data_IF_224857120583
#
_entry.id   IF_224857120583
#
_cell.length_a   1.000
_cell.length_b   1.000
_cell.length_c   1.000
_cell.angle_alpha   90.00
_cell.angle_beta   90.00
_cell.angle_gamma   90.00
#
_symmetry.space_group_name_H-M   'P 1'
#
loop_
_entity.id
_entity.type
_entity.pdbx_description
1 polymer ?
#
# COMPACT_ATOMS: atom_id res chain seq x y z
N UNK A 1 -23.41 -9.26 7.72
CA UNK A 1 -23.82 -9.63 6.43
C UNK A 1 -23.42 -10.83 6.05
N UNK A 2 -24.14 -11.47 5.35
CA UNK A 2 -23.70 -12.70 4.74
C UNK A 2 -23.10 -12.65 3.39
N UNK A 3 -21.75 -13.05 3.87
CA UNK A 3 -20.56 -13.20 2.43
C UNK A 3 -20.82 -13.65 1.33
N UNK A 4 -22.49 -14.41 1.71
CA UNK A 4 -23.16 -15.48 0.63
C UNK A 4 -24.28 -14.71 -0.13
N UNK A 5 -24.35 -13.74 -0.07
CA UNK A 5 -25.92 -13.27 -0.78
C UNK A 5 -25.42 -13.00 -2.21
N UNK A 6 -24.41 -12.84 -2.67
CA UNK A 6 -23.65 -12.71 -4.14
C UNK A 6 -23.98 -11.34 -4.57
N UNK A 7 -24.06 -10.47 -3.63
CA UNK A 7 -23.73 -9.31 -3.94
C UNK A 7 -22.27 -8.39 -3.34
N UNK A 8 -22.17 -7.23 -4.05
CA UNK A 8 -20.91 -6.74 -3.98
C UNK A 8 -20.71 -5.78 -3.24
N UNK A 9 -19.84 -5.50 -2.07
CA UNK A 9 -19.98 -4.09 -0.92
C UNK A 9 -19.29 -3.28 -1.62
N UNK A 10 -19.52 -2.19 -1.44
CA UNK A 10 -18.76 -0.47 -1.51
C UNK A 10 -18.47 0.07 -0.38
N UNK A 11 -17.34 0.30 -0.13
CA UNK A 11 -17.46 1.29 0.75
C UNK A 11 -16.69 2.74 0.60
N UNK A 12 -17.93 3.63 1.23
CA UNK A 12 -17.43 4.93 0.75
C UNK A 12 -16.14 5.61 2.21
N UNK A 13 -15.50 6.50 1.78
CA UNK A 13 -14.52 7.54 2.30
C UNK A 13 -15.12 7.77 3.41
N UNK A 14 -16.42 7.86 4.26
CA UNK A 14 -16.78 8.28 5.51
C UNK A 14 -16.87 6.89 5.87
N UNK A 15 -16.56 6.02 5.95
CA UNK A 15 -16.79 4.55 6.11
C UNK A 15 -18.09 3.94 5.66
N UNK A 16 -18.98 4.91 5.35
CA UNK A 16 -20.05 3.82 4.55
C UNK A 16 -20.28 2.81 3.53
N UNK A 17 -20.73 1.93 4.19
CA UNK A 17 -21.40 0.77 3.36
C UNK A 17 -22.20 0.72 2.88
N UNK A 18 -21.82 0.10 1.36
CA UNK A 18 -23.23 0.02 0.54
C UNK A 18 -23.34 -1.18 -0.15
N UNK A 19 -24.29 -2.43 -0.81
CA UNK A 19 -24.06 -3.45 -1.29
C UNK A 19 -25.32 -3.19 -2.78
N UNK A 20 -24.43 -3.95 -3.62
CA UNK A 20 -24.94 -4.01 -4.95
C UNK A 20 -24.67 -5.38 -5.35
N UNK A 21 -25.64 -5.70 -6.96
CA UNK A 21 -25.70 -6.60 -7.54
C UNK A 21 -24.49 -6.95 -8.64
N UNK A 22 -23.83 -7.83 -9.37
CA UNK A 22 -22.75 -7.56 -10.34
C UNK A 22 -23.53 -7.24 -11.25
N UNK A 23 -24.71 -7.12 -11.59
CA UNK A 23 -25.24 -6.57 -12.67
C UNK A 23 -25.19 -5.03 -12.22
N UNK A 24 -25.46 -4.29 -11.45
CA UNK A 24 -25.36 -3.32 -10.90
C UNK A 24 -24.30 -2.82 -10.73
N UNK A 25 -23.22 -3.38 -10.16
CA UNK A 25 -21.72 -2.91 -10.69
C UNK A 25 -21.21 -2.48 -12.03
N UNK A 26 -21.72 -3.84 -12.93
CA UNK A 26 -21.03 -3.70 -14.64
C UNK A 26 -21.47 -2.44 -15.14
N UNK A 27 -23.04 -2.13 -14.40
CA UNK A 27 -23.46 -0.85 -15.06
C UNK A 27 -23.29 0.27 -14.34
N UNK A 28 -22.51 0.20 -13.27
CA UNK A 28 -21.95 1.43 -12.86
C UNK A 28 -20.27 1.91 -14.06
N UNK A 29 -21.13 3.16 -14.35
CA UNK A 29 -19.32 3.73 -14.81
C UNK A 29 -18.44 4.03 -14.85
N UNK A 30 -17.06 3.74 -14.42
CA UNK A 30 -15.84 4.46 -13.56
C UNK A 30 -15.58 5.47 -14.63
N UNK A 31 -15.54 7.05 -13.98
CA UNK A 31 -15.42 8.10 -14.96
C UNK A 31 -13.86 8.48 -14.19
N UNK A 32 -13.20 9.41 -15.11
CA UNK A 32 -11.84 9.44 -14.49
C UNK A 32 -12.10 10.40 -13.43
N UNK A 33 -11.31 10.48 -12.19
CA UNK A 33 -11.20 11.04 -11.32
C UNK A 33 -9.64 11.32 -11.32
N UNK A 34 -9.75 12.73 -9.66
CA UNK A 34 -8.23 12.78 -10.05
C UNK A 34 -7.85 11.88 -8.62
N UNK A 35 -6.48 11.95 -8.69
CA UNK A 35 -6.28 10.92 -7.31
C UNK A 35 -7.14 11.61 -5.88
N UNK A 36 -7.39 10.63 -4.86
CA UNK A 36 -7.90 11.22 -3.68
C UNK A 36 -6.69 11.90 -2.73
N UNK A 37 -7.47 12.86 -2.25
CA UNK A 37 -6.63 13.48 -1.07
C UNK A 37 -5.67 13.17 -0.10
N UNK A 38 -6.45 12.26 0.40
CA UNK A 38 -6.12 11.00 1.60
C UNK A 38 -6.96 9.65 1.23
N UNK A 39 -6.43 8.74 0.86
CA UNK A 39 -6.76 7.41 0.90
C UNK A 39 -6.65 6.48 2.34
N UNK A 40 -5.87 7.03 2.93
CA UNK A 40 -5.70 6.19 4.33
C UNK A 40 -7.06 6.33 5.25
N UNK A 41 -7.21 7.89 5.15
CA UNK A 41 -8.67 7.91 6.07
C UNK A 41 -9.81 6.94 5.67
N UNK A 42 -10.21 5.98 4.63
CA UNK A 42 -10.50 5.34 4.33
C UNK A 42 -10.76 3.93 4.91
N UNK A 43 -9.33 3.63 5.53
CA UNK A 43 -8.87 2.39 5.83
C UNK A 43 -8.57 2.62 7.01
N UNK A 44 -8.40 3.30 7.97
CA UNK A 44 -7.79 3.93 9.21
C UNK A 44 -6.25 3.78 9.13
N UNK A 45 -5.55 3.85 8.15
CA UNK A 45 -4.19 3.71 8.44
C UNK A 45 -3.89 4.92 8.61
N UNK A 46 -2.89 5.04 9.47
CA UNK A 46 -1.85 5.98 10.06
C UNK A 46 -0.58 6.13 9.55
N UNK A 47 0.01 7.19 9.20
CA UNK A 47 1.04 7.49 8.73
C UNK A 47 2.29 6.03 9.17
N UNK A 48 2.22 5.86 10.52
CA UNK A 48 2.71 5.13 11.16
C UNK A 48 2.74 3.41 10.57
N UNK A 49 1.49 3.15 9.57
CA UNK A 49 1.27 1.61 9.74
C UNK A 49 1.61 1.85 8.09
N UNK A 50 1.93 2.75 7.16
CA UNK A 50 2.76 2.46 6.03
C UNK A 50 4.28 1.94 6.04
N UNK A 51 4.64 0.91 5.50
CA UNK A 51 6.08 0.30 5.52
C UNK A 51 6.99 1.32 4.98
N UNK A 52 7.45 1.85 5.63
CA UNK A 52 9.04 3.05 5.44
C UNK A 52 8.53 4.51 5.85
N UNK A 53 7.37 4.63 6.34
CA UNK A 53 6.67 5.94 6.85
C UNK A 53 7.52 6.15 8.53
N UNK A 54 7.84 5.04 8.91
CA UNK A 54 8.43 5.34 10.69
C UNK A 54 10.19 5.63 9.80
N UNK A 55 10.42 6.25 9.86
CA UNK A 55 12.20 7.16 9.55
C UNK A 55 12.67 5.83 9.00
N UNK A 56 12.54 5.48 7.75
CA UNK A 56 13.52 4.89 7.20
C UNK A 56 14.43 5.32 7.40
N UNK A 57 15.50 4.55 8.65
CA UNK A 57 17.24 4.36 8.97
C UNK A 57 17.23 4.03 6.59
N UNK A 58 17.84 4.86 6.09
CA UNK A 58 17.76 5.38 4.49
C UNK A 58 19.19 4.71 4.36
N UNK A 59 18.61 3.09 4.75
CA UNK A 59 20.04 2.39 3.28
C UNK A 59 19.20 2.45 2.82
N UNK A 60 19.95 3.55 2.35
CA UNK A 60 19.76 3.71 0.61
C UNK A 60 20.91 2.48 -0.16
N UNK A 61 20.11 1.96 -1.23
CA UNK A 61 21.09 1.44 -2.20
C UNK A 61 22.64 1.42 -2.47
N UNK A 62 23.16 2.72 -2.24
CA UNK A 62 24.51 2.90 -2.06
C UNK A 62 25.33 2.66 -1.13
N UNK A 63 24.77 2.84 0.00
CA UNK A 63 25.14 2.38 1.26
C UNK A 63 24.90 0.49 1.72
N UNK A 64 23.93 -0.23 1.27
CA UNK A 64 24.11 -1.36 0.71
C UNK A 64 25.46 -1.87 -0.04
N UNK A 65 26.22 -0.98 -1.03
CA UNK A 65 26.99 -1.56 -1.59
C UNK A 65 27.71 -1.21 -1.06
N UNK A 66 28.18 0.38 -0.77
CA UNK A 66 29.34 0.05 0.48
C UNK A 66 29.50 -0.59 1.11
N UNK A 67 28.75 -1.28 2.30
CA UNK A 67 28.79 -2.82 2.84
C UNK A 67 29.16 -3.45 1.89
N UNK A 68 28.73 -3.86 0.97
CA UNK A 68 29.48 -4.90 0.11
C UNK A 68 30.71 -4.75 -0.32
N UNK A 69 31.47 -4.02 -0.55
CA UNK A 69 32.57 -3.43 -1.24
C UNK A 69 33.37 -3.67 0.03
N UNK A 70 33.24 -3.07 1.56
CA UNK A 70 34.24 -3.11 3.03
C UNK A 70 34.15 -4.74 2.88
N UNK A 71 33.10 -5.33 2.99
CA UNK A 71 33.02 -6.98 3.40
C UNK A 71 34.13 -7.95 2.21
N UNK A 72 34.17 -7.23 1.02
CA UNK A 72 35.04 -7.77 -0.12
C UNK A 72 36.48 -7.32 0.04
N UNK A 73 36.58 -6.38 0.79
CA UNK A 73 38.14 -6.01 0.66
C UNK A 73 38.71 -6.82 2.14
N UNK A 74 37.93 -6.91 3.20
CA UNK A 74 38.48 -7.28 4.59
C UNK A 74 38.56 -8.98 3.92
N UNK A 75 37.94 -9.71 2.83
CA UNK A 75 38.23 -11.39 2.56
C UNK A 75 40.15 -11.17 1.71
N UNK A 76 39.92 -9.96 0.79
CA UNK A 76 40.93 -9.94 -0.10
C UNK A 76 42.53 -9.28 0.97
N UNK A 77 42.57 -8.74 2.00
CA UNK A 77 43.22 -7.93 2.82
C UNK A 77 43.86 -9.35 3.83
N UNK A 78 43.04 -10.26 3.72
CA UNK A 78 43.46 -11.94 4.49
C UNK A 78 44.11 -12.80 3.56
N UNK A 79 44.91 -12.42 2.66
CA UNK A 79 45.82 -13.67 2.10
C UNK A 79 47.27 -12.90 1.44
#
# INVERSE_FOLDING_TARGET
MDENDGTIEIQHFDGTLDETEPEGWIAMRAEAAEAPEDWSGSVDISAEDIPGTRHAVIRDWQSEMELADETRSRITESE
#
